data_IF_551169782123
#
_entry.id   IF_551169782123
#
_cell.length_a   1.000
_cell.length_b   1.000
_cell.length_c   1.000
_cell.angle_alpha   90.00
_cell.angle_beta   90.00
_cell.angle_gamma   90.00
#
_symmetry.space_group_name_H-M   'P 1'
#
loop_
_entity.id
_entity.type
_entity.pdbx_description
1 polymer ?
#
# COMPACT_ATOMS: atom_id res chain seq x y z
N UNK A 1 21.82 -6.70 3.15
CA UNK A 1 21.09 -5.41 2.33
C UNK A 1 22.75 -5.15 1.82
N UNK A 2 23.74 -5.03 2.40
CA UNK A 2 24.61 -4.46 1.73
C UNK A 2 24.97 -5.41 0.61
N UNK A 3 25.12 -6.83 0.65
CA UNK A 3 25.69 -7.87 -0.43
C UNK A 3 24.36 -8.21 -1.40
N UNK A 4 22.90 -7.62 -0.94
CA UNK A 4 22.11 -7.36 -2.26
C UNK A 4 22.41 -6.28 -3.25
N UNK A 5 23.04 -4.97 -2.55
CA UNK A 5 23.40 -3.70 -3.64
C UNK A 5 24.19 -3.94 -3.88
N UNK A 6 25.42 -4.83 -3.48
CA UNK A 6 26.44 -4.74 -4.22
C UNK A 6 26.89 -5.59 -5.34
N UNK A 7 25.84 -6.64 -4.94
CA UNK A 7 25.32 -7.73 -6.82
C UNK A 7 24.50 -6.65 -7.47
N UNK A 8 23.64 -6.11 -7.25
CA UNK A 8 23.07 -5.09 -8.48
C UNK A 8 23.73 -4.10 -8.72
N UNK A 9 24.61 -3.72 -8.23
CA UNK A 9 25.53 -2.58 -8.69
C UNK A 9 26.71 -2.97 -9.57
N UNK A 10 27.06 -4.53 -9.50
CA UNK A 10 28.08 -4.65 -9.67
C UNK A 10 28.33 -4.39 -11.91
N UNK A 11 29.14 -4.03 -12.33
CA UNK A 11 29.15 -3.43 -13.39
C UNK A 11 28.29 -2.62 -13.78
N UNK A 12 27.96 -2.25 -13.46
CA UNK A 12 26.87 -0.81 -13.20
C UNK A 12 27.77 0.79 -12.82
N UNK A 13 27.50 1.67 -13.87
CA UNK A 13 28.02 3.23 -13.58
C UNK A 13 27.97 3.65 -12.18
N UNK A 14 28.76 4.37 -11.45
CA UNK A 14 29.14 4.24 -9.99
C UNK A 14 28.19 5.52 -9.75
N UNK A 15 28.20 6.57 -10.63
CA UNK A 15 27.22 7.90 -10.38
C UNK A 15 25.75 7.80 -10.75
N UNK A 16 25.41 6.33 -11.30
CA UNK A 16 23.89 6.49 -11.50
C UNK A 16 23.13 5.39 -10.18
N UNK A 17 22.46 5.84 -10.23
CA UNK A 17 21.56 4.99 -8.56
C UNK A 17 20.89 3.73 -9.80
N UNK A 18 20.73 2.39 -8.75
CA UNK A 18 20.53 1.29 -9.76
C UNK A 18 19.34 0.83 -9.10
N UNK A 19 19.33 1.18 -7.48
CA UNK A 19 18.37 0.86 -6.75
C UNK A 19 18.01 1.79 -6.00
N UNK A 20 16.82 1.86 -5.60
CA UNK A 20 16.29 2.46 -4.14
C UNK A 20 15.21 1.79 -3.05
N UNK A 21 15.73 1.76 -2.01
CA UNK A 21 14.39 1.34 -1.18
C UNK A 21 13.21 2.31 -1.52
N UNK A 22 11.76 1.73 -1.27
CA UNK A 22 10.39 2.79 -1.56
C UNK A 22 9.45 2.30 -1.48
N UNK A 23 8.32 2.86 -0.66
CA UNK A 23 7.35 2.75 0.04
C UNK A 23 7.04 2.66 1.10
N UNK A 24 6.86 1.34 1.37
CA UNK A 24 6.01 1.25 2.97
C UNK A 24 7.02 1.17 4.01
N UNK A 25 8.31 0.63 3.53
CA UNK A 25 9.53 0.50 4.28
C UNK A 25 10.13 1.65 4.59
N UNK A 26 10.32 2.45 3.62
CA UNK A 26 10.87 3.63 3.73
C UNK A 26 10.09 4.72 4.45
N UNK A 27 8.92 4.87 4.20
CA UNK A 27 7.68 5.53 5.03
C UNK A 27 7.72 5.26 6.77
N UNK A 28 7.86 3.57 6.58
CA UNK A 28 8.02 3.14 8.51
C UNK A 28 9.62 3.34 8.65
N UNK A 29 10.47 3.16 8.36
CA UNK A 29 11.77 4.12 8.85
C UNK A 29 11.52 5.27 9.06
N UNK A 30 10.65 6.38 8.31
CA UNK A 30 11.17 7.66 8.59
C UNK A 30 10.22 8.42 9.80
N UNK A 31 9.08 7.07 9.78
CA UNK A 31 8.57 7.22 11.67
C UNK A 31 8.97 6.22 12.44
N UNK A 32 9.87 5.73 12.13
CA UNK A 32 10.44 5.10 13.62
C UNK A 32 9.23 3.71 13.44
N UNK A 33 9.00 3.34 12.37
CA UNK A 33 7.95 2.30 12.78
C UNK A 33 8.88 1.20 12.30
N UNK A 34 8.38 -0.38 12.77
CA UNK A 34 8.78 -1.55 12.57
C UNK A 34 8.29 -1.98 10.96
N UNK A 35 9.50 -2.31 10.12
CA UNK A 35 9.40 -2.82 8.90
C UNK A 35 9.67 -4.56 8.71
N UNK A 36 8.64 -4.86 8.05
CA UNK A 36 8.26 -6.18 7.17
C UNK A 36 8.37 -6.33 6.19
N UNK A 37 7.94 -5.81 4.96
CA UNK A 37 8.53 -5.80 4.60
C UNK A 37 9.31 -4.86 3.70
N UNK A 38 10.54 -5.18 2.63
CA UNK A 38 11.44 -4.18 1.92
C UNK A 38 10.86 -4.14 0.68
N UNK A 39 10.52 -3.48 0.14
CA UNK A 39 10.20 -2.76 -1.71
C UNK A 39 11.43 -1.72 -2.01
N UNK A 40 12.20 -2.56 -2.94
CA UNK A 40 13.09 -1.77 -3.47
C UNK A 40 13.06 -1.91 -4.80
N UNK A 41 12.59 -0.12 -6.07
CA UNK A 41 12.34 -0.04 -7.07
C UNK A 41 13.74 -0.34 -7.53
N UNK A 42 13.69 -0.72 -8.80
CA UNK A 42 15.29 -0.63 -9.45
C UNK A 42 15.23 0.22 -11.00
N UNK A 43 15.92 0.25 -11.79
CA UNK A 43 16.13 0.58 -13.11
C UNK A 43 16.58 -1.11 -13.81
N UNK A 44 16.61 -2.05 -13.24
CA UNK A 44 17.04 -3.29 -13.74
C UNK A 44 15.74 -3.76 -14.33
N UNK A 45 15.95 -4.34 -15.33
CA UNK A 45 14.79 -5.55 -15.80
C UNK A 45 14.99 -6.50 -14.71
N UNK A 46 13.56 -7.03 -14.72
CA UNK A 46 13.97 -8.60 -13.91
C UNK A 46 14.94 -9.83 -14.86
N UNK A 47 15.00 -10.09 -16.12
CA UNK A 47 15.98 -10.74 -16.42
C UNK A 47 17.23 -10.45 -15.91
N UNK A 48 18.07 -8.74 -16.20
CA UNK A 48 18.67 -8.75 -15.27
C UNK A 48 19.32 -9.08 -14.00
N UNK A 49 17.94 -8.35 -13.06
CA UNK A 49 18.06 -8.76 -11.84
C UNK A 49 18.11 -10.37 -11.62
N UNK A 50 17.67 -10.97 -12.38
CA UNK A 50 18.45 -12.98 -12.25
C UNK A 50 19.55 -13.35 -12.50
N UNK A 51 20.06 -12.09 -13.97
CA UNK A 51 20.94 -12.40 -14.24
C UNK A 51 22.48 -12.04 -13.09
N UNK A 52 22.11 -11.13 -12.60
CA UNK A 52 23.26 -10.41 -11.77
C UNK A 52 22.84 -11.17 -10.22
N UNK A 53 21.65 -11.89 -9.60
CA UNK A 53 21.67 -12.18 -8.76
C UNK A 53 21.60 -14.19 -8.51
N UNK A 54 22.15 -14.72 -10.06
CA UNK A 54 22.22 -15.91 -10.17
C UNK A 54 23.12 -16.87 -8.79
N UNK A 55 23.77 -15.98 -7.95
CA UNK A 55 24.81 -16.43 -6.71
C UNK A 55 24.09 -17.30 -6.17
N UNK A 56 24.04 -18.55 -5.55
CA UNK A 56 23.75 -19.68 -4.67
C UNK A 56 23.14 -18.79 -3.28
N UNK A 57 23.37 -17.68 -2.80
CA UNK A 57 22.71 -17.32 -1.83
C UNK A 57 21.12 -16.62 -2.02
N UNK A 58 20.88 -16.17 -3.21
CA UNK A 58 19.55 -15.48 -3.58
C UNK A 58 18.50 -16.83 -4.30
N UNK A 59 17.88 -16.60 -3.47
CA UNK A 59 16.56 -17.41 -3.76
C UNK A 59 15.65 -16.24 -4.37
N UNK A 60 15.54 -16.81 -5.53
CA UNK A 60 14.40 -15.90 -6.78
C UNK A 60 13.01 -16.31 -6.78
N UNK A 61 12.03 -15.82 -6.78
CA UNK A 61 10.66 -16.44 -7.22
C UNK A 61 9.73 -14.98 -7.87
N UNK A 62 9.48 -15.60 -8.96
CA UNK A 62 8.79 -14.84 -9.82
C UNK A 62 7.30 -14.65 -9.79
N UNK A 63 7.26 -13.74 -8.58
CA UNK A 63 5.69 -13.36 -8.51
C UNK A 63 4.82 -12.17 -9.00
N UNK A 64 5.69 -11.70 -9.93
CA UNK A 64 4.78 -10.80 -10.58
C UNK A 64 5.88 -10.12 -11.82
N UNK A 65 6.82 -10.89 -12.92
CA UNK A 65 7.30 -10.67 -13.70
C UNK A 65 6.14 -9.86 -14.97
N UNK A 66 4.90 -10.50 -15.15
CA UNK A 66 3.95 -9.48 -15.91
C UNK A 66 4.05 -8.29 -15.39
N UNK A 67 4.26 -7.52 -14.26
CA UNK A 67 3.81 -6.52 -13.57
C UNK A 67 5.16 -5.81 -13.32
N UNK A 68 6.98 -6.29 -14.07
CA UNK A 68 8.15 -6.11 -13.29
C UNK A 68 8.43 -5.92 -12.69
N UNK A 69 7.93 -7.03 -11.35
CA UNK A 69 8.71 -7.41 -10.29
C UNK A 69 8.88 -8.97 -10.07
N UNK A 70 9.85 -9.35 -8.96
CA UNK A 70 10.28 -10.18 -8.58
C UNK A 70 10.80 -10.18 -7.09
N UNK A 71 10.43 -11.26 -6.77
CA UNK A 71 10.78 -11.09 -4.66
C UNK A 71 12.57 -12.08 -4.99
N UNK A 72 13.17 -11.93 -4.11
CA UNK A 72 14.13 -11.86 -3.70
C UNK A 72 14.49 -12.17 -2.05
N UNK A 73 14.75 -13.74 -1.70
CA UNK A 73 15.05 -14.04 -0.40
C UNK A 73 16.64 -14.21 -0.12
N UNK A 74 16.84 -13.66 0.96
CA UNK A 74 18.41 -13.46 1.36
C UNK A 74 18.37 -13.60 3.04
N UNK A 75 19.23 -14.84 3.35
CA UNK A 75 19.35 -15.35 4.54
C UNK A 75 17.88 -15.03 5.44
N UNK A 76 16.68 -16.05 4.75
CA UNK A 76 15.13 -15.22 5.28
C UNK A 76 14.74 -14.23 5.35
N UNK A 77 15.36 -13.22 4.79
CA UNK A 77 14.66 -11.68 4.56
C UNK A 77 14.18 -11.78 3.17
N UNK A 78 13.10 -11.25 3.15
CA UNK A 78 12.29 -11.22 1.86
C UNK A 78 12.53 -9.44 1.21
N UNK A 79 12.72 -9.37 0.28
CA UNK A 79 12.97 -8.73 -0.81
C UNK A 79 12.10 -7.91 -2.12
N UNK A 80 11.40 -7.20 -2.12
CA UNK A 80 10.54 -7.42 -3.44
C UNK A 80 10.87 -5.90 -4.69
N UNK A 81 11.94 -6.40 -5.37
CA UNK A 81 12.35 -5.57 -6.22
C UNK A 81 11.62 -5.53 -7.69
N UNK A 82 10.87 -4.43 -7.78
CA UNK A 82 10.19 -3.47 -8.83
C UNK A 82 11.27 -2.89 -9.88
N UNK A 83 11.05 -3.01 -10.97
CA UNK A 83 11.55 -2.15 -12.41
C UNK A 83 10.73 -1.22 -12.27
N UNK A 84 12.00 -0.31 -12.76
CA UNK A 84 11.13 1.34 -12.39
C UNK A 84 10.07 1.20 -14.02
N UNK A 85 9.03 1.69 -13.85
CA UNK A 85 8.04 1.40 -14.65
C UNK A 85 6.93 2.87 -14.86
N UNK A 86 6.02 3.38 -15.99
CA UNK A 86 5.07 3.79 -16.38
C UNK A 86 4.34 3.19 -16.35
N UNK A 87 3.09 3.35 -16.43
CA UNK A 87 1.73 2.67 -16.23
C UNK A 87 1.11 3.47 -17.77
N UNK A 88 0.72 2.65 -18.66
CA UNK A 88 0.70 3.25 -19.67
C UNK A 88 -1.08 2.96 -20.08
N UNK A 89 -1.95 1.72 -19.50
CA UNK A 89 -2.70 1.62 -19.26
C UNK A 89 -3.37 0.93 -17.98
N UNK A 90 -4.27 1.29 -17.61
CA UNK A 90 -4.75 0.39 -16.30
C UNK A 90 -6.19 -0.06 -16.07
N UNK A 91 -6.27 -1.16 -15.47
CA UNK A 91 -8.05 -1.66 -15.37
C UNK A 91 -7.86 -1.66 -13.65
N UNK A 92 -6.75 -1.19 -13.12
CA UNK A 92 -6.91 -1.38 -11.51
C UNK A 92 -6.11 -2.77 -11.27
N UNK A 93 -5.94 -3.89 -12.38
CA UNK A 93 -5.51 -5.21 -12.10
C UNK A 93 -4.35 -5.30 -13.03
N UNK A 94 -4.47 -5.03 -14.30
CA UNK A 94 -3.43 -5.26 -15.39
C UNK A 94 -3.23 -3.75 -15.90
N UNK A 95 -1.91 -3.86 -16.04
CA UNK A 95 -1.30 -2.19 -16.41
C UNK A 95 -0.61 -2.77 -17.34
N UNK A 96 -0.75 -2.15 -18.42
CA UNK A 96 0.45 -2.18 -19.90
C UNK A 96 1.22 -1.26 -19.15
N UNK A 97 2.56 -1.76 -19.29
CA UNK A 97 3.73 -1.31 -18.24
C UNK A 97 4.96 -1.49 -19.82
N UNK A 98 5.75 0.34 -18.99
CA UNK A 98 6.64 1.27 -20.08
C UNK A 98 8.08 0.68 -19.12
N UNK A 99 8.65 0.13 -18.97
CA UNK A 99 9.96 0.15 -18.34
C UNK A 99 10.96 0.84 -18.45
N UNK A 100 11.01 2.26 -17.72
CA UNK A 100 11.53 3.79 -17.54
C UNK A 100 12.73 3.59 -17.09
N UNK A 101 13.85 4.51 -16.74
CA UNK A 101 15.25 4.75 -16.29
C UNK A 101 15.29 5.80 -15.61
N UNK A 102 13.55 6.63 -15.44
CA UNK A 102 13.36 8.45 -14.66
C UNK A 102 12.43 7.89 -13.55
N UNK A 103 13.18 7.89 -12.32
CA UNK A 103 12.55 7.99 -10.70
C UNK A 103 11.62 8.26 -10.88
N UNK A 104 11.66 10.00 -11.54
CA UNK A 104 10.37 10.80 -11.23
C UNK A 104 9.57 10.16 -11.62
N UNK A 105 9.04 10.09 -13.20
CA UNK A 105 8.47 9.49 -13.73
C UNK A 105 8.10 8.13 -13.29
N UNK A 106 8.84 7.10 -12.08
CA UNK A 106 8.47 6.41 -11.83
C UNK A 106 7.53 6.68 -10.35
N UNK A 107 7.43 7.66 -9.88
CA UNK A 107 6.95 8.58 -8.24
C UNK A 107 5.69 8.52 -8.73
N UNK A 108 5.30 9.09 -10.37
CA UNK A 108 3.87 9.59 -10.65
C UNK A 108 2.99 8.43 -10.87
N UNK A 109 3.06 6.98 -10.65
CA UNK A 109 2.34 6.02 -11.35
C UNK A 109 1.88 5.70 -9.78
N UNK A 110 2.49 6.05 -9.01
CA UNK A 110 2.04 5.57 -7.14
C UNK A 110 0.84 6.16 -6.80
N UNK A 111 0.20 5.33 -5.56
CA UNK A 111 -0.66 6.12 -5.08
C UNK A 111 -0.88 7.41 -4.34
N UNK A 112 0.52 7.52 -3.41
CA UNK A 112 0.22 8.82 -2.21
C UNK A 112 1.62 9.56 -2.42
N UNK A 113 2.17 10.33 -2.03
CA UNK A 113 3.16 11.13 -1.95
C UNK A 113 3.89 10.60 -1.09
N UNK A 114 3.61 10.32 0.51
CA UNK A 114 4.33 9.54 1.51
C UNK A 114 4.95 8.12 0.81
N UNK A 115 4.25 7.57 -0.10
CA UNK A 115 4.40 6.39 -0.75
C UNK A 115 5.47 6.48 -2.04
N UNK A 116 5.99 7.16 -2.35
CA UNK A 116 6.91 7.91 -3.45
C UNK A 116 8.18 8.31 -3.27
N UNK A 117 8.48 7.97 -1.74
CA UNK A 117 9.69 8.57 -1.11
C UNK A 117 10.76 7.13 -1.36
N UNK A 118 11.76 8.13 -1.86
CA UNK A 118 13.12 6.66 -1.95
C UNK A 118 13.88 7.22 -1.14
N UNK A 119 15.03 6.18 -0.65
CA UNK A 119 15.73 5.96 0.17
C UNK A 119 16.74 5.24 -0.33
N UNK A 120 18.47 6.00 -0.90
CA UNK A 120 19.19 5.05 -1.30
C UNK A 120 20.15 4.06 0.01
N UNK A 121 20.27 3.64 -0.40
CA UNK A 121 21.60 2.32 0.60
C UNK A 121 22.69 3.29 1.44
N UNK A 122 22.82 4.76 0.87
CA UNK A 122 23.69 5.60 2.00
C UNK A 122 22.62 6.29 2.61
N UNK A 123 21.19 6.49 2.69
CA UNK A 123 20.30 7.00 3.44
C UNK A 123 20.37 8.62 2.85
N UNK A 124 20.56 8.98 1.71
CA UNK A 124 20.00 10.28 0.60
C UNK A 124 18.85 9.35 0.74
N UNK A 125 18.07 10.80 0.61
CA UNK A 125 16.21 11.09 0.05
C UNK A 125 16.09 11.04 -1.36
N UNK A 126 15.50 11.12 -1.97
CA UNK A 126 14.81 11.16 -3.25
C UNK A 126 13.45 11.22 -2.88
N UNK A 127 12.94 12.76 -3.36
CA UNK A 127 11.34 13.14 -3.11
C UNK A 127 10.79 13.92 -3.95
N UNK A 128 10.28 13.39 -5.06
CA UNK A 128 10.00 13.97 -5.80
C UNK A 128 8.63 14.78 -5.70
N UNK A 129 7.76 13.78 -4.97
CA UNK A 129 6.57 14.52 -4.75
C UNK A 129 6.07 14.94 -3.42
N UNK A 130 7.01 15.03 -2.50
CA UNK A 130 7.56 16.18 -1.77
C UNK A 130 6.72 15.36 0.03
N UNK A 131 6.81 13.79 -0.21
CA UNK A 131 6.00 12.60 0.89
C UNK A 131 7.02 13.05 2.22
N UNK A 132 7.75 13.19 1.82
CA UNK A 132 8.19 13.85 3.50
C UNK A 132 7.53 14.34 4.24
N UNK A 133 7.25 16.29 3.69
CA UNK A 133 6.74 17.13 3.97
C UNK A 133 5.30 16.54 4.59
N UNK A 134 4.82 16.05 3.76
CA UNK A 134 3.36 15.64 3.84
C UNK A 134 3.26 14.26 5.01
N UNK A 135 4.29 13.62 4.71
CA UNK A 135 4.42 12.30 5.88
C UNK A 135 5.04 13.02 7.61
N UNK A 136 5.44 13.96 7.21
CA UNK A 136 6.05 15.02 8.61
C UNK A 136 4.44 15.36 9.37
N UNK A 137 3.82 15.94 8.59
CA UNK A 137 2.28 16.72 8.88
C UNK A 137 1.49 15.55 9.10
N UNK A 138 1.49 14.48 8.71
CA UNK A 138 0.60 13.31 9.06
C UNK A 138 -0.89 13.71 7.69
N UNK A 139 -0.11 14.16 6.75
CA UNK A 139 -0.97 14.38 5.53
C UNK A 139 -0.96 13.36 4.96
N UNK A 140 -2.21 12.59 4.19
CA UNK A 140 -2.42 11.75 3.07
C UNK A 140 -3.08 12.11 1.56
N UNK A 141 -2.00 12.44 0.41
CA UNK A 141 -2.45 13.33 -0.22
C UNK A 141 -2.33 12.09 -1.66
N UNK A 142 -3.11 11.92 -2.31
CA UNK A 142 -2.97 11.64 -4.10
C UNK A 142 -1.69 12.36 -4.57
N UNK A 143 -0.95 11.45 -5.53
CA UNK A 143 -0.15 12.11 -6.35
C UNK A 143 -0.82 12.91 -7.48
N UNK A 144 -1.50 13.84 -7.71
CA UNK A 144 -1.62 14.30 -8.53
C UNK A 144 -3.48 14.54 -8.92
N UNK A 145 -4.12 14.40 -10.02
CA UNK A 145 -5.45 14.74 -9.50
C UNK A 145 -6.54 13.35 -8.64
N UNK A 146 -6.69 13.33 -7.82
CA UNK A 146 -7.48 12.77 -6.79
C UNK A 146 -8.37 11.53 -7.80
N UNK A 147 -9.17 12.19 -8.65
CA UNK A 147 -10.25 11.43 -9.64
C UNK A 147 -9.92 11.29 -10.72
N UNK A 148 -8.50 11.31 -11.19
CA UNK A 148 -7.99 10.57 -12.34
C UNK A 148 -7.38 9.00 -11.88
N UNK A 149 -6.65 9.65 -10.16
CA UNK A 149 -5.60 8.56 -9.34
C UNK A 149 -6.48 7.70 -9.32
N UNK A 150 -8.31 7.73 -8.74
CA UNK A 150 -8.72 6.68 -8.31
C UNK A 150 -9.46 5.73 -9.21
N UNK A 151 -9.89 6.27 -10.38
CA UNK A 151 -9.98 5.85 -12.03
C UNK A 151 -8.95 4.66 -12.65
N UNK A 152 -7.53 4.75 -12.40
CA UNK A 152 -6.66 3.99 -12.43
C UNK A 152 -6.64 2.66 -11.53
N UNK A 153 -7.14 3.06 -10.30
CA UNK A 153 -7.44 1.40 -9.65
C UNK A 153 -8.19 2.22 -8.30
N UNK A 154 -9.51 1.74 -8.07
CA UNK A 154 -10.55 2.08 -7.57
C UNK A 154 -10.48 1.02 -5.79
N UNK A 155 -9.19 0.94 -5.53
CA UNK A 155 -8.71 0.01 -4.67
C UNK A 155 -7.90 1.39 -3.16
N UNK A 156 -7.68 2.09 -4.28
CA UNK A 156 -7.19 3.47 -4.06
C UNK A 156 -7.95 4.23 -3.24
N UNK A 157 -9.33 4.13 -3.22
CA UNK A 157 -10.06 4.68 -1.86
C UNK A 157 -10.32 4.13 -0.48
N UNK A 158 -10.17 2.41 -0.75
CA UNK A 158 -10.22 2.18 0.67
C UNK A 158 -8.26 2.19 1.56
N UNK A 159 -7.62 2.38 0.50
CA UNK A 159 -6.00 2.36 0.70
C UNK A 159 -6.29 4.04 1.68
N UNK A 160 -6.97 4.76 0.95
CA UNK A 160 -7.03 6.42 1.27
C UNK A 160 -7.47 6.03 2.73
N UNK A 161 -8.84 5.67 2.79
CA UNK A 161 -9.42 5.59 4.31
C UNK A 161 -8.15 4.81 5.40
N UNK A 162 -7.81 3.54 4.84
CA UNK A 162 -7.22 2.90 5.60
C UNK A 162 -5.26 3.63 6.39
N UNK A 163 -4.77 4.67 5.26
CA UNK A 163 -3.96 5.56 5.63
C UNK A 163 -4.26 6.90 6.22
N UNK A 164 -5.68 7.07 6.20
CA UNK A 164 -6.48 8.21 6.93
C UNK A 164 -6.32 7.79 8.63
N UNK A 165 -7.02 7.10 8.45
CA UNK A 165 -7.15 6.15 9.73
C UNK A 165 -5.19 5.80 11.01
N UNK A 166 -5.00 5.66 9.97
CA UNK A 166 -3.37 5.25 9.94
C UNK A 166 -2.67 6.41 11.01
N UNK A 167 -2.66 7.14 10.07
CA UNK A 167 -1.86 8.68 10.26
C UNK A 167 -2.63 9.95 10.65
N UNK A 168 -4.22 9.42 10.85
CA UNK A 168 -5.26 10.38 11.84
C UNK A 168 -5.00 11.89 10.80
N UNK A 169 -5.00 11.63 9.77
CA UNK A 169 -5.02 12.53 8.97
C UNK A 169 -6.04 13.74 8.28
N UNK A 170 -6.56 14.76 8.23
CA UNK A 170 -7.51 15.58 7.94
C UNK A 170 -7.56 15.27 6.30
N UNK A 171 -8.95 15.09 6.21
CA UNK A 171 -9.65 14.90 4.82
C UNK A 171 -9.63 16.36 3.73
N UNK A 172 -9.04 16.59 2.57
CA UNK A 172 -9.37 17.59 1.77
C UNK A 172 -10.86 17.11 1.49
N UNK A 173 -11.74 18.36 1.12
CA UNK A 173 -13.00 18.10 0.65
C UNK A 173 -12.94 17.69 -0.96
N UNK A 174 -11.71 18.64 -1.65
CA UNK A 174 -11.43 17.68 -3.13
C UNK A 174 -11.87 16.66 -3.43
N UNK A 175 -10.86 15.68 -2.14
CA UNK A 175 -10.56 14.07 -2.26
C UNK A 175 -11.89 13.68 -1.94
N UNK A 176 -12.75 14.07 -1.07
CA UNK A 176 -13.55 13.25 -0.64
C UNK A 176 -14.91 13.35 -1.48
N UNK A 177 -15.01 14.78 -2.64
CA UNK A 177 -15.73 14.78 -3.18
C UNK A 177 -15.41 13.69 -4.35
N UNK A 178 -13.83 13.61 -4.86
CA UNK A 178 -13.46 12.87 -6.10
C UNK A 178 -14.12 11.54 -5.31
N UNK A 179 -13.72 10.95 -3.95
CA UNK A 179 -14.08 9.63 -3.93
C UNK A 179 -15.96 9.47 -4.42
N UNK A 180 -16.64 10.05 -3.56
CA UNK A 180 -17.99 9.97 -3.90
C UNK A 180 -18.54 10.24 -5.16
N UNK A 181 -17.77 11.24 -5.76
CA UNK A 181 -18.36 10.48 -7.25
C UNK A 181 -17.76 9.47 -7.99
N UNK A 182 -16.74 8.68 -7.51
CA UNK A 182 -15.80 7.66 -8.15
C UNK A 182 -16.65 5.89 -7.47
N UNK A 183 -17.06 6.46 -6.29
CA UNK A 183 -17.74 4.61 -5.52
C UNK A 183 -18.18 3.89 -6.09
N UNK A 184 -18.98 4.05 -6.94
CA UNK A 184 -19.40 2.69 -7.78
C UNK A 184 -18.26 2.35 -8.30
N UNK A 185 -17.31 2.29 -8.70
CA UNK A 185 -15.97 1.66 -9.57
C UNK A 185 -15.46 0.71 -8.36
N UNK A 186 -15.88 0.48 -6.80
CA UNK A 186 -15.47 -0.27 -5.67
C UNK A 186 -16.00 -1.89 -5.99
N UNK A 187 -17.58 -1.97 -7.00
CA UNK A 187 -17.96 -2.94 -7.25
C UNK A 187 -17.06 -4.08 -8.12
N UNK A 188 -15.95 -2.86 -8.83
CA UNK A 188 -15.31 -3.81 -9.73
C UNK A 188 -13.97 -4.19 -9.42
N UNK A 189 -13.91 -4.09 -8.11
CA UNK A 189 -12.73 -4.60 -7.55
C UNK A 189 -12.94 -6.03 -7.09
N UNK A 190 -11.80 -7.21 -7.16
CA UNK A 190 -11.65 -8.25 -6.62
C UNK A 190 -12.23 -8.26 -5.52
N UNK A 191 -13.26 -9.81 -4.75
CA UNK A 191 -13.40 -9.41 -2.84
C UNK A 191 -11.84 -9.55 -2.39
N UNK A 192 -11.02 -10.64 -2.76
CA UNK A 192 -9.52 -10.49 -2.10
C UNK A 192 -8.85 -9.19 -1.91
N UNK A 193 -8.99 -8.22 -2.80
CA UNK A 193 -8.30 -7.27 -2.87
C UNK A 193 -9.26 -6.14 -1.55
N UNK A 194 -10.22 -6.00 -2.06
CA UNK A 194 -11.04 -5.62 -1.04
C UNK A 194 -11.03 -5.77 0.30
N UNK A 195 -11.18 -7.12 0.87
CA UNK A 195 -10.47 -7.72 2.23
C UNK A 195 -9.21 -8.07 2.35
N UNK A 196 -8.45 -8.16 1.70
CA UNK A 196 -7.15 -7.77 2.12
C UNK A 196 -6.95 -6.45 3.02
N UNK A 197 -7.55 -5.33 1.89
CA UNK A 197 -7.25 -3.96 2.94
C UNK A 197 -8.12 -3.71 4.21
N UNK A 198 -9.47 -4.32 3.62
CA UNK A 198 -10.31 -4.27 4.91
C UNK A 198 -9.80 -4.79 6.30
N UNK A 199 -8.98 -5.90 6.07
CA UNK A 199 -8.63 -6.56 7.03
C UNK A 199 -7.89 -5.53 7.80
N UNK A 200 -6.46 -4.92 6.74
CA UNK A 200 -5.73 -4.24 7.32
C UNK A 200 -6.23 -2.53 7.99
N UNK A 201 -7.34 -2.19 7.68
CA UNK A 201 -8.17 -1.15 8.56
C UNK A 201 -8.67 -2.17 9.90
N UNK A 202 -9.55 -2.95 9.42
CA UNK A 202 -9.45 -3.39 11.29
C UNK A 202 -8.68 -3.77 12.06
N UNK A 203 -7.44 -4.16 12.12
CA UNK A 203 -5.83 -4.29 12.75
C UNK A 203 -5.56 -3.15 13.29
N UNK A 204 -5.87 -1.87 12.45
CA UNK A 204 -5.17 -0.57 12.95
C UNK A 204 -5.35 -0.62 14.61
N UNK A 205 -3.85 -0.04 15.45
CA UNK A 205 -4.43 0.66 16.22
C UNK A 205 -4.91 1.76 17.18
N UNK A 206 -5.29 2.97 15.70
CA UNK A 206 -6.15 4.19 15.50
C UNK A 206 -7.23 3.79 14.56
N UNK A 207 -7.69 2.57 15.03
CA UNK A 207 -9.30 2.19 14.12
C UNK A 207 -10.40 3.50 14.90
N UNK A 208 -10.32 3.26 16.15
CA UNK A 208 -11.22 3.95 16.88
C UNK A 208 -11.40 5.91 16.33
N UNK A 209 -10.57 6.22 15.65
CA UNK A 209 -10.18 7.37 15.23
C UNK A 209 -10.93 7.98 13.65
N UNK A 210 -11.62 6.69 13.25
CA UNK A 210 -12.57 6.54 12.36
C UNK A 210 -13.82 7.09 12.60
N UNK A 211 -14.15 7.27 14.24
CA UNK A 211 -15.53 7.51 14.54
C UNK A 211 -15.56 9.54 15.10
N UNK A 212 -13.99 9.85 15.20
CA UNK A 212 -14.02 11.25 15.55
C UNK A 212 -14.03 12.07 14.38
N UNK A 213 -14.15 11.59 12.74
CA UNK A 213 -13.91 12.08 11.85
C UNK A 213 -14.85 11.73 11.09
N UNK A 214 -16.03 12.50 10.96
CA UNK A 214 -17.37 12.80 10.53
C UNK A 214 -17.31 12.24 8.92
N UNK A 215 -16.11 13.09 8.32
CA UNK A 215 -16.53 12.58 6.55
C UNK A 215 -15.49 11.77 6.39
N UNK A 216 -14.54 10.65 7.48
CA UNK A 216 -14.23 9.80 6.85
C UNK A 216 -15.02 8.25 6.90
N UNK A 217 -16.10 8.64 8.52
CA UNK A 217 -16.57 7.55 8.67
C UNK A 217 -18.18 7.30 7.48
N UNK A 218 -18.55 8.17 7.23
CA UNK A 218 -19.56 8.78 5.99
C UNK A 218 -18.58 7.93 4.80
N UNK A 219 -17.49 8.26 4.09
CA UNK A 219 -16.83 7.38 3.41
C UNK A 219 -16.98 5.99 3.47
N UNK A 220 -16.69 5.93 4.59
CA UNK A 220 -16.18 4.13 4.95
C UNK A 220 -17.44 3.75 4.94
N UNK A 221 -18.58 4.38 5.29
CA UNK A 221 -19.94 3.49 5.51
C UNK A 221 -20.71 3.35 3.94
N UNK A 222 -20.16 4.04 3.40
CA UNK A 222 -20.36 4.19 1.59
C UNK A 222 -19.55 2.99 0.91
N UNK A 223 -18.59 2.38 1.28
CA UNK A 223 -17.81 2.02 1.00
C UNK A 223 -18.20 0.37 1.40
N UNK A 224 -18.77 0.50 2.84
CA UNK A 224 -18.88 -1.05 3.45
C UNK A 224 -20.55 -0.74 3.98
N UNK A 225 -21.43 -0.99 3.08
CA UNK A 225 -22.88 -0.15 3.72
C UNK A 225 -23.35 -1.46 4.69
N UNK A 226 -22.89 -3.27 4.35
CA UNK A 226 -22.95 -4.13 4.79
C UNK A 226 -22.80 -3.72 6.14
N UNK A 227 -22.13 -3.07 6.81
CA UNK A 227 -21.40 -3.01 8.35
C UNK A 227 -22.21 -2.03 8.97
N UNK A 228 -23.44 -2.30 8.92
CA UNK A 228 -24.60 -1.34 10.05
C UNK A 228 -23.91 -1.78 11.74
N UNK A 229 -23.89 -2.49 11.79
CA UNK A 229 -23.25 -2.49 13.22
C UNK A 229 -22.10 -1.82 14.11
N UNK A 230 -21.43 -1.10 12.59
CA UNK A 230 -20.13 -0.81 13.21
C UNK A 230 -19.67 -0.87 14.34
N UNK A 231 -20.28 0.02 15.64
CA UNK A 231 -20.68 0.51 16.65
C UNK A 231 -20.31 -1.27 17.78
N UNK A 232 -20.87 -1.86 17.38
CA UNK A 232 -20.20 -3.09 18.42
C UNK A 232 -18.64 -3.24 18.58
N UNK A 233 -18.36 -2.80 17.23
CA UNK A 233 -16.67 -2.90 17.33
C UNK A 233 -15.82 -2.02 17.84
N UNK A 234 -16.22 -0.49 17.85
CA UNK A 234 -16.24 0.52 18.74
C UNK A 234 -16.33 -0.14 20.13
N UNK A 235 -17.51 -0.37 20.53
CA UNK A 235 -17.53 -1.10 21.85
C UNK A 235 -16.52 -2.26 22.36
N UNK A 236 -16.73 -3.35 21.17
CA UNK A 236 -15.53 -4.26 21.53
C UNK A 236 -14.30 -3.67 22.03
N UNK A 237 -13.17 -2.95 20.85
CA UNK A 237 -12.33 -2.36 21.03
C UNK A 237 -12.20 -1.30 22.34
N UNK A 238 -12.93 -0.98 23.24
CA UNK A 238 -13.00 -0.19 24.02
C UNK A 238 -12.82 -0.92 25.39
N UNK A 239 -13.29 -2.11 25.55
CA UNK A 239 -13.80 -3.45 26.67
C UNK A 239 -12.30 -4.39 26.52
N UNK A 240 -11.98 -5.16 25.00
CA UNK A 240 -11.34 -5.94 24.78
C UNK A 240 -9.63 -5.86 24.58
N UNK A 241 -9.19 -4.78 26.06
CA UNK A 241 -7.67 -4.65 25.75
C UNK A 241 -6.75 -6.06 26.16
N UNK A 242 -7.26 -7.33 26.47
CA UNK A 242 -6.99 -8.68 26.77
C UNK A 242 -7.03 -9.49 25.63
N UNK A 243 -8.01 -9.47 24.63
CA UNK A 243 -8.71 -10.49 23.80
C UNK A 243 -7.71 -10.59 22.31
N UNK A 244 -7.03 -11.17 22.16
CA UNK A 244 -6.10 -10.81 20.80
C UNK A 244 -7.48 -10.84 19.49
N UNK A 245 -7.45 -10.05 19.06
CA UNK A 245 -8.06 -9.11 17.50
C UNK A 245 -7.32 -10.02 16.54
N UNK A 246 -8.66 -11.27 16.41
CA UNK A 246 -8.49 -12.34 15.09
C UNK A 246 -8.98 -11.35 14.21
N UNK A 247 -8.54 -12.01 12.50
CA UNK A 247 -9.46 -11.29 11.57
C UNK A 247 -11.50 -12.04 11.83
N UNK A 248 -11.28 -13.61 11.66
CA UNK A 248 -12.29 -13.65 11.81
C UNK A 248 -12.94 -13.38 13.10
N UNK A 249 -12.82 -12.80 14.22
CA UNK A 249 -13.21 -12.29 15.62
C UNK A 249 -13.79 -11.17 15.22
N UNK A 250 -13.06 -10.31 14.65
CA UNK A 250 -13.28 -8.50 13.67
C UNK A 250 -14.32 -8.28 12.76
N UNK A 251 -14.39 -9.36 11.91
CA UNK A 251 -15.28 -10.15 11.04
C UNK A 251 -16.90 -10.05 11.38
N UNK A 252 -16.66 -11.39 12.32
CA UNK A 252 -17.87 -11.94 12.92
C UNK A 252 -18.72 -10.62 13.90
N UNK A 253 -17.87 -9.77 14.58
CA UNK A 253 -18.43 -8.38 15.07
C UNK A 253 -19.29 -7.72 13.90
N UNK A 254 -18.85 -7.37 12.78
CA UNK A 254 -18.97 -6.05 11.92
C UNK A 254 -19.87 -7.01 11.19
N UNK A 255 -20.85 -8.39 10.84
CA UNK A 255 -21.42 -9.23 10.08
C UNK A 255 -22.70 -9.76 10.66
N UNK A 256 -22.19 -10.17 11.75
CA UNK A 256 -23.98 -10.87 12.89
C UNK A 256 -24.67 -10.26 13.01
N UNK A 257 -25.62 -10.21 12.93
CA UNK A 257 -26.63 -9.34 12.50
C UNK A 257 -27.79 -10.12 13.58
N UNK A 258 -28.01 -11.15 13.45
CA UNK A 258 -29.17 -12.47 13.72
C UNK A 258 -28.52 -14.04 13.94
N UNK A 259 -29.32 -14.42 15.13
CA UNK A 259 -29.29 -15.74 15.21
C UNK A 259 -28.47 -16.55 14.07
N UNK A 260 -29.28 -16.35 12.60
CA UNK A 260 -29.14 -17.02 11.79
C UNK A 260 -27.68 -16.97 10.51
N UNK A 261 -26.94 -15.45 10.75
CA UNK A 261 -26.31 -15.03 9.93
C UNK A 261 -25.24 -15.71 9.66
N UNK A 262 -24.91 -16.61 10.78
CA UNK A 262 -23.49 -17.64 10.58
C UNK A 262 -23.19 -17.99 9.82
N UNK A 263 -24.87 -18.89 8.90
CA UNK A 263 -24.72 -19.30 7.71
C UNK A 263 -24.30 -18.52 6.58
N UNK A 264 -24.57 -17.60 6.91
CA UNK A 264 -24.11 -16.70 5.44
C UNK A 264 -21.87 -17.08 5.57
N UNK A 265 -21.78 -17.21 6.69
CA UNK A 265 -20.19 -17.08 6.63
C UNK A 265 -19.43 -18.23 6.93
N UNK A 266 -20.25 -19.91 6.71
CA UNK A 266 -20.05 -20.97 6.21
C UNK A 266 -20.11 -21.44 4.76
N UNK A 267 -20.79 -20.63 4.14
CA UNK A 267 -20.34 -21.13 2.27
C UNK A 267 -19.37 -19.65 1.56
#
# INVERSE_FOLDING_TARGET
IKFLFKNLEDGEPKDKEIAMFVGGCVRNFLKSKKIDDIDIATVLTPEELKKKLRHSSFKIIDTGIVHGSVTVILNDKKFELTTLRKDLKTDGRHAEIETIDDWREDSKRRDFTMNAIYLNKKGKIFDPQQGTSDLKNNIVKFIGDPQTRIEEDFLRIIRFIRFTIQYNSAVERSTIRAIKLKLNGIKNLSKERVLSELLKILKLENFLKIFENKELFEIFNLVFPEFKNIYRLKNFMLISNRIKKSEILLLSILLVDLKGNHEYFCQ
#
